data_IF_092880658028
#
_entry.id   IF_092880658028
#
_cell.length_a   1.000
_cell.length_b   1.000
_cell.length_c   1.000
_cell.angle_alpha   90.00
_cell.angle_beta   90.00
_cell.angle_gamma   90.00
#
_symmetry.space_group_name_H-M   'P 1'
#
loop_
_entity.id
_entity.type
_entity.pdbx_description
1 polymer ?
#
# COMPACT_ATOMS: atom_id res chain seq x y z
N UNK A 1 8.08 -20.99 -3.94
CA UNK A 1 7.16 -19.80 -3.69
C UNK A 1 6.93 -19.80 -2.47
N UNK A 2 6.78 -19.03 -1.11
CA UNK A 2 6.07 -19.51 0.11
C UNK A 2 4.74 -18.45 -0.66
N UNK A 3 3.70 -19.08 -0.27
CA UNK A 3 2.08 -18.26 -0.60
C UNK A 3 1.84 -17.33 0.08
N UNK A 4 1.28 -16.22 -0.64
CA UNK A 4 0.72 -15.44 0.48
C UNK A 4 -0.81 -15.69 1.29
N UNK A 5 -0.59 -15.41 2.25
CA UNK A 5 -1.89 -15.74 3.01
C UNK A 5 -3.09 -14.63 3.79
N UNK A 6 -3.47 -14.04 3.68
CA UNK A 6 -4.60 -13.28 4.34
C UNK A 6 -4.70 -13.04 6.48
N UNK A 7 -4.07 -12.61 6.72
CA UNK A 7 -3.60 -12.86 8.29
C UNK A 7 -4.74 -11.39 8.82
N UNK A 8 -5.15 -11.35 9.96
CA UNK A 8 -5.67 -10.87 11.00
C UNK A 8 -4.31 -10.47 11.64
N UNK A 9 -3.88 -9.05 11.14
CA UNK A 9 -3.08 -7.92 11.66
C UNK A 9 -3.88 -7.09 12.56
N UNK A 10 -3.83 -6.59 13.91
CA UNK A 10 -4.06 -5.82 15.01
C UNK A 10 -3.04 -4.85 14.96
N UNK A 11 -3.05 -3.29 14.49
CA UNK A 11 -2.49 -2.45 14.48
C UNK A 11 -2.39 -1.39 15.95
N UNK A 12 -3.10 -1.30 16.53
CA UNK A 12 -2.94 -0.77 17.93
C UNK A 12 -3.19 -2.44 19.12
N UNK A 13 -2.64 -1.50 20.27
CA UNK A 13 -2.77 -2.60 21.54
C UNK A 13 -4.20 -2.62 22.01
N UNK A 14 -5.32 -1.83 22.32
CA UNK A 14 -6.39 -1.76 22.12
C UNK A 14 -7.51 -3.19 21.55
N UNK A 15 -6.86 -3.93 20.35
CA UNK A 15 -7.52 -4.74 19.77
C UNK A 15 -8.67 -3.82 18.67
N UNK A 16 -8.71 -2.74 18.65
CA UNK A 16 -9.84 -2.10 17.81
C UNK A 16 -9.80 -2.04 16.13
N UNK A 17 -8.48 -2.15 15.51
CA UNK A 17 -8.44 -2.10 14.34
C UNK A 17 -7.83 -2.81 13.73
N UNK A 18 -8.22 -4.37 13.35
CA UNK A 18 -8.04 -5.42 12.99
C UNK A 18 -8.04 -5.35 11.43
N UNK A 19 -7.26 -5.45 10.69
CA UNK A 19 -7.13 -5.54 9.06
C UNK A 19 -7.06 -6.84 9.13
N UNK A 20 -7.19 -7.75 7.71
CA UNK A 20 -7.12 -8.89 7.01
C UNK A 20 -5.93 -8.25 5.83
N UNK A 21 -4.98 -8.73 6.34
CA UNK A 21 -3.72 -8.29 5.32
C UNK A 21 -2.92 -9.52 4.68
N UNK A 22 -2.74 -9.73 3.55
CA UNK A 22 -2.09 -10.37 2.27
C UNK A 22 -0.68 -10.50 2.80
N UNK A 23 0.20 -11.54 3.32
CA UNK A 23 1.49 -11.42 3.70
C UNK A 23 2.24 -12.54 3.34
N UNK A 24 3.65 -12.72 3.23
CA UNK A 24 4.47 -13.79 3.08
C UNK A 24 5.17 -13.86 4.24
N UNK A 25 5.29 -15.10 4.40
CA UNK A 25 6.60 -15.51 5.66
C UNK A 25 7.73 -14.71 5.50
N UNK A 26 8.07 -14.19 6.14
CA UNK A 26 9.92 -13.77 6.09
C UNK A 26 10.47 -14.48 7.34
N UNK A 27 10.37 -15.42 8.48
CA UNK A 27 10.95 -15.38 9.45
C UNK A 27 10.25 -16.28 10.39
N UNK A 28 10.54 -16.19 11.81
CA UNK A 28 9.93 -16.52 13.25
C UNK A 28 9.29 -15.05 13.25
N UNK A 29 7.66 -15.49 13.28
CA UNK A 29 6.83 -14.09 13.64
C UNK A 29 7.23 -13.01 13.11
N UNK A 30 7.89 -12.93 11.37
CA UNK A 30 7.92 -12.31 10.80
C UNK A 30 7.39 -12.17 9.71
N UNK A 31 6.66 -10.69 8.90
CA UNK A 31 5.55 -11.07 7.86
C UNK A 31 5.84 -9.53 7.36
N UNK A 32 6.40 -9.85 5.29
CA UNK A 32 6.44 -9.33 4.28
C UNK A 32 4.79 -8.48 3.92
N UNK A 33 4.57 -7.58 4.05
CA UNK A 33 3.47 -7.28 4.15
C UNK A 33 2.94 -6.95 2.16
N UNK A 34 2.08 -7.66 1.50
CA UNK A 34 1.88 -7.50 0.23
C UNK A 34 0.68 -6.53 -0.76
N UNK A 35 0.13 -6.34 -0.01
CA UNK A 35 -0.84 -4.66 -0.54
C UNK A 35 -0.66 -4.28 0.66
N UNK A 36 -1.52 -2.82 0.70
CA UNK A 36 -1.43 -1.45 1.19
C UNK A 36 -2.56 -1.63 2.65
N UNK A 37 -2.06 -1.42 3.85
CA UNK A 37 -2.18 -1.23 4.85
C UNK A 37 -3.51 0.15 4.73
N UNK A 38 -4.67 0.02 5.51
CA UNK A 38 -5.55 1.00 5.51
C UNK A 38 -5.66 1.80 7.31
N UNK A 39 -5.43 1.08 7.77
CA UNK A 39 -5.91 1.46 9.17
C UNK A 39 -4.19 1.82 10.11
N UNK A 40 -2.70 1.98 9.53
CA UNK A 40 -2.18 2.23 10.17
C UNK A 40 -1.23 2.75 8.67
N UNK A 41 -1.39 3.96 8.45
CA UNK A 41 -0.51 4.86 7.78
C UNK A 41 1.37 4.52 7.65
N UNK A 42 1.92 4.25 8.76
CA UNK A 42 3.26 3.96 8.77
C UNK A 42 4.07 2.58 8.29
N UNK A 43 2.76 2.18 8.45
CA UNK A 43 3.22 0.49 7.70
C UNK A 43 2.89 0.54 6.21
N UNK A 44 3.55 0.17 5.12
CA UNK A 44 3.62 -0.32 3.51
C UNK A 44 3.78 -1.23 3.06
N UNK A 45 3.00 -1.33 1.89
CA UNK A 45 3.87 -2.67 1.26
C UNK A 45 5.15 -3.10 0.95
N UNK A 46 5.57 -4.11 0.95
CA UNK A 46 6.99 -4.52 0.97
C UNK A 46 7.32 -4.17 2.15
N UNK A 47 7.09 -3.55 3.40
CA UNK A 47 7.72 -3.66 5.00
C UNK A 47 7.56 -4.90 5.24
N UNK A 48 8.30 -5.18 5.93
CA UNK A 48 8.85 -6.52 7.03
C UNK A 48 8.27 -5.91 8.30
N UNK A 49 7.14 -6.72 9.12
CA UNK A 49 7.09 -6.19 10.06
C UNK A 49 7.00 -7.62 11.29
N UNK A 50 7.49 -7.09 12.47
CA UNK A 50 7.90 -8.31 13.14
C UNK A 50 5.83 -8.00 14.34
N UNK A 51 5.82 -9.19 15.03
CA UNK A 51 4.30 -9.59 15.25
C UNK A 51 4.19 -10.27 16.28
N UNK A 52 3.35 -10.27 17.09
CA UNK A 52 3.11 -11.21 17.97
C UNK A 52 1.34 -11.77 18.00
N UNK A 53 1.63 -13.29 18.28
CA UNK A 53 0.50 -13.97 17.91
C UNK A 53 -0.40 -14.02 19.27
N UNK A 54 -1.28 -13.67 19.40
CA UNK A 54 -2.47 -14.17 20.60
C UNK A 54 -3.81 -14.35 19.77
N UNK A 55 -4.38 -15.41 20.34
CA UNK A 55 -5.46 -16.14 20.18
C UNK A 55 -5.84 -15.72 18.13
N UNK A 56 -4.86 -15.60 17.46
CA UNK A 56 -5.27 -16.05 15.89
C UNK A 56 -5.25 -14.80 15.25
N UNK A 57 -4.72 -13.86 16.40
CA UNK A 57 -4.53 -12.54 15.67
C UNK A 57 -3.17 -12.22 15.96
N UNK A 58 -2.59 -11.37 14.79
CA UNK A 58 -0.90 -11.08 14.95
C UNK A 58 -1.30 -9.74 15.47
N UNK A 59 -0.68 -9.28 16.53
CA UNK A 59 -0.50 -7.50 16.94
C UNK A 59 0.82 -7.37 16.57
N UNK A 60 0.86 -6.15 15.86
CA UNK A 60 1.94 -5.43 15.06
C UNK A 60 2.90 -5.09 16.18
N UNK A 61 4.35 -5.10 16.40
CA UNK A 61 5.00 -4.64 17.45
C UNK A 61 5.77 -3.58 16.81
N UNK A 62 6.65 -3.96 15.54
CA UNK A 62 7.63 -2.68 14.87
C UNK A 62 7.50 -2.91 13.67
N UNK A 63 8.05 -2.20 12.56
CA UNK A 63 8.32 -2.22 11.04
C UNK A 63 10.26 -2.39 11.36
N UNK A 64 10.26 -4.25 11.09
CA UNK A 64 11.83 -4.17 11.34
C UNK A 64 12.73 -3.60 9.91
N UNK A 65 11.88 -3.85 9.10
CA UNK A 65 12.94 -3.66 7.42
C UNK A 65 11.48 -2.62 7.13
N UNK A 66 12.23 -1.23 6.24
CA UNK A 66 11.16 -0.64 5.49
C UNK A 66 11.29 -1.23 4.13
N UNK A 67 10.44 -0.90 3.25
CA UNK A 67 9.92 -1.20 2.07
C UNK A 67 10.75 -0.83 0.98
N UNK A 68 11.41 -0.74 -0.32
CA UNK A 68 12.12 0.26 -1.26
C UNK A 68 11.09 0.86 -1.66
N UNK A 69 9.86 1.01 -1.53
CA UNK A 69 8.81 1.71 -2.24
C UNK A 69 8.48 3.11 -1.23
N UNK A 70 8.15 3.98 -2.75
CA UNK A 70 7.55 5.51 -1.50
C UNK A 70 6.28 5.16 -1.95
N UNK A 71 5.40 5.63 -1.04
CA UNK A 71 3.72 5.38 -1.58
C UNK A 71 3.48 6.77 -1.17
N UNK A 72 2.32 6.92 -2.17
CA UNK A 72 1.67 8.03 -2.16
C UNK A 72 0.19 7.70 -2.74
N UNK A 73 -0.78 8.50 -1.83
CA UNK A 73 -2.02 7.94 -1.80
C UNK A 73 -2.84 9.89 -2.27
N UNK A 74 -4.16 9.56 -3.50
CA UNK A 74 -4.77 10.47 -3.44
C UNK A 74 -6.74 9.88 -3.16
N UNK A 75 -7.75 10.54 -2.96
CA UNK A 75 -8.69 10.29 -3.22
C UNK A 75 -9.00 11.25 -4.27
N UNK A 76 -9.77 9.84 -5.05
CA UNK A 76 -9.56 10.86 -6.83
C UNK A 76 -11.73 10.38 -6.62
N UNK A 77 -12.13 11.17 -7.38
CA UNK A 77 -13.29 10.90 -8.18
C UNK A 77 -13.69 9.95 -9.03
N UNK A 78 -14.61 9.32 -9.18
CA UNK A 78 -14.84 7.94 -10.28
C UNK A 78 -14.51 8.42 -11.59
N UNK A 79 -14.68 9.80 -12.08
CA UNK A 79 -14.24 10.08 -13.31
C UNK A 79 -12.99 10.31 -13.56
N UNK A 80 -12.49 10.74 -12.47
CA UNK A 80 -11.05 10.76 -12.52
C UNK A 80 -9.97 9.57 -12.41
N UNK A 81 -10.54 8.55 -11.36
CA UNK A 81 -10.25 7.22 -11.75
C UNK A 81 -10.22 6.47 -13.03
N UNK A 82 -11.57 6.86 -13.47
CA UNK A 82 -11.94 6.14 -14.66
C UNK A 82 -11.34 6.74 -15.89
N UNK A 83 -10.43 7.95 -15.77
CA UNK A 83 -9.73 8.64 -16.82
C UNK A 83 -8.50 7.74 -17.61
N UNK A 84 -8.32 8.40 -18.93
CA UNK A 84 -7.17 8.08 -19.84
C UNK A 84 -6.16 8.42 -19.20
N UNK A 85 -6.08 9.62 -18.30
CA UNK A 85 -4.71 10.15 -17.86
C UNK A 85 -4.33 9.37 -16.68
N UNK A 86 -5.31 8.49 -15.43
CA UNK A 86 -5.02 8.10 -15.00
C UNK A 86 -4.51 6.42 -15.10
N UNK A 87 -4.99 5.98 -15.98
CA UNK A 87 -4.64 4.55 -16.91
C UNK A 87 -3.25 4.66 -17.74
N UNK A 88 -2.84 5.39 -18.48
CA UNK A 88 -1.48 5.96 -18.69
C UNK A 88 -0.35 6.09 -17.64
N UNK A 89 -1.08 6.92 -16.44
CA UNK A 89 0.09 7.35 -15.58
C UNK A 89 0.57 5.95 -14.45
N UNK A 90 -0.64 4.71 -14.65
CA UNK A 90 -0.98 3.58 -14.03
C UNK A 90 -0.11 2.45 -14.63
N UNK A 91 -0.18 2.94 -16.14
CA UNK A 91 1.28 1.78 -16.97
C UNK A 91 2.28 2.84 -16.44
N UNK A 92 2.89 3.61 -16.96
CA UNK A 92 3.96 4.14 -16.62
C UNK A 92 5.05 3.91 -15.41
N UNK A 93 3.83 3.86 -14.09
CA UNK A 93 4.20 3.49 -12.75
C UNK A 93 4.84 1.67 -13.12
N UNK A 94 4.08 0.86 -13.29
CA UNK A 94 3.91 -0.30 -13.32
C UNK A 94 5.57 -0.46 -14.32
N UNK A 95 5.73 0.38 -15.62
CA UNK A 95 6.84 -0.07 -15.98
C UNK A 95 8.00 0.45 -15.66
N UNK A 96 7.92 1.15 -14.73
CA UNK A 96 8.91 1.62 -13.48
C UNK A 96 8.92 0.47 -12.29
N UNK A 97 8.57 -0.58 -12.36
CA UNK A 97 8.63 -1.62 -11.41
C UNK A 97 7.69 -0.90 -10.39
N UNK A 98 6.88 0.24 -10.12
CA UNK A 98 5.83 0.26 -9.37
C UNK A 98 4.85 -0.32 -9.73
N UNK A 99 3.95 -0.41 -8.21
CA UNK A 99 2.68 -1.03 -8.29
C UNK A 99 1.24 -0.09 -8.03
N UNK A 100 -0.23 -0.14 -8.47
CA UNK A 100 -1.48 0.51 -8.11
C UNK A 100 -2.27 -0.22 -7.59
N UNK A 101 -2.38 0.40 -6.60
CA UNK A 101 -3.85 0.40 -5.89
C UNK A 101 -4.92 1.04 -6.04
N UNK A 102 -6.33 0.43 -6.47
CA UNK A 102 -7.56 1.29 -5.97
C UNK A 102 -8.22 0.58 -5.04
N UNK A 103 -8.11 1.54 -3.75
CA UNK A 103 -9.04 0.99 -2.90
C UNK A 103 -10.06 1.54 -2.53
N UNK A 104 -11.62 1.03 -2.27
CA UNK A 104 -13.02 1.41 -1.82
C UNK A 104 -13.53 2.19 -3.33
N UNK A 105 -12.53 2.12 -4.52
CA UNK A 105 -13.44 3.00 -5.67
C UNK A 105 -12.68 4.08 -5.99
N UNK A 106 -11.87 4.55 -4.46
CA UNK A 106 -11.51 6.21 -4.82
C UNK A 106 -10.17 6.42 -4.34
N UNK A 107 -9.94 5.56 -3.47
CA UNK A 107 -8.46 5.85 -2.84
C UNK A 107 -7.54 5.15 -3.61
N UNK A 108 -6.99 5.97 -4.60
CA UNK A 108 -5.39 5.26 -5.42
C UNK A 108 -4.19 5.27 -4.68
N UNK A 109 -3.79 4.63 -4.74
CA UNK A 109 -2.70 4.32 -4.12
C UNK A 109 -1.68 4.23 -5.03
N UNK A 110 -0.45 4.62 -4.70
CA UNK A 110 1.02 4.86 -5.76
C UNK A 110 2.02 4.21 -4.72
N UNK A 111 2.55 3.05 -5.29
CA UNK A 111 3.58 2.46 -5.01
C UNK A 111 4.63 2.55 -5.94
N UNK A 112 5.71 2.80 -5.79
CA UNK A 112 7.01 3.38 -6.52
C UNK A 112 8.54 3.12 -5.81
N UNK A 113 9.20 2.41 -6.64
CA UNK A 113 10.57 2.32 -6.05
C UNK A 113 11.37 3.61 -5.41
N UNK A 114 12.31 3.99 -4.53
CA UNK A 114 12.64 5.28 -3.81
C UNK A 114 13.83 5.81 -5.07
N UNK A 115 14.15 4.83 -5.89
CA UNK A 115 15.35 5.46 -6.97
C UNK A 115 14.39 5.84 -8.34
N UNK A 116 13.56 5.34 -8.55
CA UNK A 116 12.67 6.46 -9.61
C UNK A 116 13.05 7.72 -9.65
N UNK A 117 12.87 7.93 -11.16
CA UNK A 117 13.07 9.31 -11.65
C UNK A 117 12.01 10.07 -12.02
N UNK A 118 10.76 9.08 -11.39
CA UNK A 118 9.12 9.64 -11.75
C UNK A 118 8.87 10.51 -10.61
N UNK A 119 8.26 12.28 -11.26
CA UNK A 119 7.47 12.85 -10.50
C UNK A 119 5.98 12.19 -9.98
N UNK A 120 6.03 11.77 -9.46
CA UNK A 120 4.58 11.35 -9.25
C UNK A 120 3.79 12.23 -8.61
N UNK A 121 3.86 12.89 -7.75
CA UNK A 121 3.37 14.27 -6.94
C UNK A 121 3.04 15.64 -8.38
N UNK A 122 4.07 15.61 -8.90
CA UNK A 122 3.95 16.76 -9.93
C UNK A 122 2.87 15.85 -11.26
N UNK A 123 2.78 14.79 -11.56
CA UNK A 123 1.92 14.16 -12.37
C UNK A 123 0.77 14.05 -12.31
N UNK A 124 0.26 13.45 -10.97
CA UNK A 124 -0.55 13.83 -9.85
C UNK A 124 -1.14 15.50 -10.17
N UNK A 125 -0.82 16.31 -9.87
CA UNK A 125 -1.26 17.31 -9.69
C UNK A 125 -2.33 17.84 -10.94
N UNK A 126 -0.84 17.14 -12.21
CA UNK A 126 -1.54 17.49 -13.76
C UNK A 126 -2.41 17.45 -14.19
N UNK A 127 -2.89 15.73 -13.54
CA UNK A 127 -3.92 15.60 -14.13
C UNK A 127 -5.18 15.54 -13.12
N UNK A 128 -5.37 15.88 -11.83
CA UNK A 128 -6.02 16.09 -11.14
C UNK A 128 -6.81 18.16 -11.18
N UNK A 129 -5.82 18.87 -11.62
CA UNK A 129 -6.24 19.56 -12.27
C UNK A 129 -7.34 20.14 -13.54
N UNK A 130 -7.23 18.61 -13.76
CA UNK A 130 -8.97 18.31 -15.09
C UNK A 130 -9.73 18.76 -14.82
N UNK A 131 -10.06 17.88 -13.10
CA UNK A 131 -11.10 17.87 -13.01
C UNK A 131 -11.55 18.63 -11.80
N UNK A 132 -10.64 19.63 -11.90
CA UNK A 132 -10.83 20.60 -10.49
C UNK A 132 -11.82 22.03 -11.24
N UNK A 133 -13.66 21.35 -11.49
CA UNK A 133 -14.06 22.67 -12.25
C UNK A 133 -14.71 23.46 -11.18
#
# INVERSE_FOLDING_TARGET
MLESSGIHICFNADGREIEILDVTPFGKDKFRIEETPIFNPAVTMGDIIQVKEENGVYYYQETVQKSPFKRYAWLLSKEAVDSTAIADFKHRIIENEGKCELIFGGLFVIHIPKNTSIDVDGEMNRIIERFEI
#
